data_IF_394009639097
#
_entry.id   IF_394009639097
#
_cell.length_a   1.000
_cell.length_b   1.000
_cell.length_c   1.000
_cell.angle_alpha   90.00
_cell.angle_beta   90.00
_cell.angle_gamma   90.00
#
_symmetry.space_group_name_H-M   'P 1'
#
loop_
_entity.id
_entity.type
_entity.pdbx_description
1 polymer ?
#
# COMPACT_ATOMS: atom_id res chain seq x y z
N UNK A 1 23.31 -29.61 21.00
CA UNK A 1 22.63 -28.86 20.48
C UNK A 1 23.42 -27.58 20.10
N UNK A 2 24.24 -27.08 19.24
CA UNK A 2 24.69 -25.91 19.13
C UNK A 2 23.74 -24.62 19.54
N UNK A 3 24.04 -24.22 20.61
CA UNK A 3 23.38 -22.51 20.54
C UNK A 3 24.95 -21.66 19.63
N UNK A 4 24.26 -21.57 18.73
CA UNK A 4 24.67 -20.74 17.81
C UNK A 4 24.54 -19.30 18.53
N UNK A 5 25.26 -18.49 18.65
CA UNK A 5 25.35 -17.27 19.28
C UNK A 5 25.73 -16.22 18.47
N UNK A 6 24.73 -16.55 17.48
CA UNK A 6 24.65 -15.70 16.18
C UNK A 6 23.10 -14.29 16.71
N UNK A 7 23.67 -13.62 16.03
CA UNK A 7 22.82 -12.36 16.73
C UNK A 7 21.11 -12.79 15.96
N UNK A 8 20.42 -12.55 16.95
CA UNK A 8 18.97 -12.51 16.52
C UNK A 8 18.44 -11.29 15.66
N UNK A 9 17.58 -11.12 14.52
CA UNK A 9 17.71 -10.33 13.46
C UNK A 9 16.03 -10.47 13.68
N UNK A 10 15.38 -9.44 13.39
CA UNK A 10 14.20 -9.56 13.00
C UNK A 10 13.66 -9.17 11.80
N UNK A 11 12.82 -10.41 10.86
CA UNK A 11 11.89 -9.59 9.79
C UNK A 11 10.64 -8.80 10.36
N UNK A 12 10.48 -7.53 9.57
CA UNK A 12 9.25 -7.15 9.81
C UNK A 12 8.23 -6.57 8.14
N UNK A 13 7.06 -7.42 8.27
CA UNK A 13 5.50 -6.98 7.42
C UNK A 13 5.25 -6.23 8.17
N UNK A 14 4.70 -5.35 7.16
CA UNK A 14 3.58 -4.24 7.37
C UNK A 14 2.29 -4.48 6.40
N UNK A 15 1.45 -4.43 7.70
CA UNK A 15 -0.08 -5.05 6.57
C UNK A 15 -0.94 -3.76 6.84
N UNK A 16 -1.49 -3.35 5.78
CA UNK A 16 -2.77 -2.37 5.96
C UNK A 16 -3.79 -3.47 5.44
N UNK A 17 -4.72 -2.90 6.41
CA UNK A 17 -5.93 -4.03 6.43
C UNK A 17 -7.33 -3.26 6.53
N UNK A 18 -8.44 -2.91 6.17
CA UNK A 18 -9.62 -2.39 5.77
C UNK A 18 -10.40 -3.41 6.75
N UNK A 19 -11.25 -2.67 7.50
CA UNK A 19 -12.13 -3.80 8.06
C UNK A 19 -13.60 -4.09 7.08
N UNK A 20 -14.08 -2.99 6.50
CA UNK A 20 -15.30 -3.18 5.80
C UNK A 20 -15.11 -2.38 4.25
N UNK A 21 -15.32 -3.38 2.88
CA UNK A 21 -15.22 -2.46 1.32
C UNK A 21 -15.74 -0.74 1.01
N UNK A 22 -16.59 -0.44 2.31
CA UNK A 22 -17.18 0.34 1.49
C UNK A 22 -16.06 1.67 3.18
N UNK A 23 -15.66 1.32 4.05
CA UNK A 23 -14.78 2.35 5.09
C UNK A 23 -13.38 2.66 4.02
N UNK A 24 -13.33 3.67 4.87
CA UNK A 24 -12.39 4.30 4.27
C UNK A 24 -10.81 4.23 5.28
N UNK A 25 -11.42 3.75 6.70
CA UNK A 25 -10.52 3.45 7.44
C UNK A 25 -9.38 2.72 7.25
N UNK A 26 -7.78 2.65 7.49
CA UNK A 26 -7.16 1.17 7.12
C UNK A 26 -6.40 1.38 8.60
N UNK A 27 -6.04 -0.07 8.84
CA UNK A 27 -5.19 -0.09 10.34
C UNK A 27 -4.14 -0.81 9.92
N UNK A 28 -3.20 -0.29 10.02
CA UNK A 28 -1.74 -1.00 10.15
C UNK A 28 -1.33 -1.84 11.22
N UNK A 29 -0.81 -3.47 10.95
CA UNK A 29 -0.48 -4.28 11.75
C UNK A 29 0.79 -4.86 11.19
N UNK A 30 1.59 -4.91 12.73
CA UNK A 30 2.96 -5.14 12.31
C UNK A 30 3.27 -6.42 12.35
N UNK A 31 4.08 -7.47 11.51
CA UNK A 31 3.99 -8.71 11.99
C UNK A 31 5.52 -8.80 12.01
N UNK A 32 6.38 -9.15 13.10
CA UNK A 32 7.54 -9.32 13.99
C UNK A 32 7.84 -10.76 13.91
N UNK A 33 8.67 -11.57 12.66
CA UNK A 33 9.47 -12.77 13.02
C UNK A 33 10.81 -12.62 12.82
N UNK A 34 11.51 -13.70 13.79
CA UNK A 34 12.91 -14.48 14.04
C UNK A 34 13.37 -14.77 12.40
N UNK A 35 14.47 -13.84 11.91
CA UNK A 35 15.04 -14.01 10.61
C UNK A 35 15.44 -15.09 10.76
N UNK A 36 15.05 -16.37 9.55
CA UNK A 36 15.55 -18.00 9.47
C UNK A 36 16.53 -17.70 8.35
N UNK A 37 17.42 -18.81 8.31
CA UNK A 37 18.54 -18.57 7.08
C UNK A 37 17.63 -20.18 6.20
N UNK A 38 17.91 -19.41 5.01
CA UNK A 38 16.93 -20.30 3.54
C UNK A 38 17.80 -21.58 3.50
N UNK A 39 17.37 -22.71 3.83
CA UNK A 39 18.02 -23.74 3.95
C UNK A 39 18.89 -23.83 2.55
N UNK A 40 19.98 -24.68 2.13
CA UNK A 40 20.98 -23.84 0.71
C UNK A 40 20.54 -25.00 -0.56
N UNK A 41 19.73 -26.11 -0.26
CA UNK A 41 18.66 -27.32 -0.88
C UNK A 41 17.75 -26.76 -1.34
N UNK A 42 16.97 -25.09 -0.79
CA UNK A 42 15.24 -24.78 -1.20
C UNK A 42 15.19 -24.77 -2.77
N UNK A 43 14.27 -24.74 -3.22
CA UNK A 43 14.00 -24.39 -4.61
C UNK A 43 13.45 -22.92 -4.36
N UNK A 44 14.30 -22.38 -5.61
CA UNK A 44 13.76 -21.11 -5.54
C UNK A 44 14.21 -20.26 -4.39
N UNK A 45 15.05 -20.95 -3.92
CA UNK A 45 15.52 -19.42 -3.04
C UNK A 45 16.31 -17.72 -3.31
N UNK A 46 16.39 -18.23 -4.81
CA UNK A 46 16.19 -16.64 -5.14
C UNK A 46 14.68 -15.60 -5.00
N UNK A 47 13.86 -16.45 -4.93
CA UNK A 47 12.32 -15.22 -4.85
C UNK A 47 12.75 -14.75 -2.65
N UNK A 48 13.22 -15.16 -2.03
CA UNK A 48 13.45 -14.65 -0.67
C UNK A 48 14.46 -13.98 0.06
N UNK A 49 15.67 -14.34 -1.64
CA UNK A 49 16.58 -13.13 -1.38
C UNK A 49 16.89 -11.90 -2.13
N UNK A 50 16.04 -11.83 -3.16
CA UNK A 50 15.68 -10.84 -3.99
C UNK A 50 15.64 -9.38 -3.82
N UNK A 51 15.13 -9.31 -2.32
CA UNK A 51 14.72 -8.22 -2.12
C UNK A 51 13.32 -7.59 -2.68
N UNK A 52 12.37 -8.46 -2.91
CA UNK A 52 11.06 -8.74 -3.42
C UNK A 52 10.15 -8.13 -2.22
N UNK A 53 9.24 -7.25 -2.36
CA UNK A 53 8.60 -6.39 -1.11
C UNK A 53 7.31 -6.87 -1.04
N UNK A 54 6.96 -7.86 -2.16
CA UNK A 54 5.71 -8.57 -2.37
C UNK A 54 5.51 -9.84 -1.77
N UNK A 55 6.92 -10.59 -1.68
CA UNK A 55 7.20 -11.77 -0.93
C UNK A 55 7.13 -12.16 0.36
N UNK A 56 6.47 -12.88 0.88
CA UNK A 56 6.73 -13.29 2.64
C UNK A 56 8.01 -13.50 2.92
N UNK A 57 8.91 -13.32 3.92
CA UNK A 57 10.13 -13.92 4.52
C UNK A 57 9.85 -15.43 4.44
N UNK A 58 11.46 -15.94 4.26
CA UNK A 58 10.88 -17.62 4.27
C UNK A 58 10.52 -18.23 5.99
N UNK A 59 10.75 -17.27 7.26
CA UNK A 59 10.24 -17.65 7.95
C UNK A 59 8.99 -18.41 8.62
N UNK A 60 7.65 -17.30 7.31
CA UNK A 60 6.59 -17.60 7.41
C UNK A 60 6.53 -19.71 6.26
N UNK A 61 7.04 -19.99 6.23
CA UNK A 61 6.88 -21.38 4.91
C UNK A 61 7.19 -22.10 6.15
N UNK A 62 7.63 -22.03 7.26
CA UNK A 62 7.93 -22.77 8.64
C UNK A 62 6.48 -23.05 9.62
N UNK A 63 5.62 -21.99 9.50
CA UNK A 63 4.33 -21.99 10.23
C UNK A 63 3.37 -21.61 9.23
N UNK A 64 2.00 -22.22 9.81
CA UNK A 64 0.78 -21.46 9.32
C UNK A 64 0.78 -20.15 9.00
N UNK A 65 0.29 -19.45 8.15
CA UNK A 65 0.23 -17.73 7.79
C UNK A 65 -0.60 -17.59 8.74
N UNK A 66 -0.89 -16.51 9.85
CA UNK A 66 -1.85 -15.73 10.01
C UNK A 66 -3.08 -15.38 9.10
N UNK A 67 -3.99 -15.62 9.25
CA UNK A 67 -5.44 -15.55 8.14
C UNK A 67 -5.47 -14.32 7.42
N UNK A 68 -5.45 -13.46 8.25
CA UNK A 68 -5.16 -12.23 7.33
C UNK A 68 -3.84 -12.21 6.49
N UNK A 69 -3.02 -12.63 6.46
CA UNK A 69 -1.75 -12.28 5.86
C UNK A 69 -2.42 -13.74 4.18
N UNK A 70 -3.37 -14.39 4.15
CA UNK A 70 -3.52 -15.67 3.67
C UNK A 70 -3.91 -14.69 1.66
N UNK A 71 -4.48 -13.70 2.38
CA UNK A 71 -4.99 -12.68 1.44
C UNK A 71 -3.40 -12.14 0.65
N UNK A 72 -3.27 -12.30 -0.57
CA UNK A 72 -2.26 -11.85 -1.42
C UNK A 72 -1.64 -10.55 -1.23
N UNK A 73 -0.57 -9.68 -1.69
CA UNK A 73 0.29 -8.65 -1.31
C UNK A 73 -0.51 -7.73 -1.96
N UNK A 74 -1.85 -7.45 -2.71
CA UNK A 74 -2.35 -6.50 -3.60
C UNK A 74 -3.84 -6.81 -3.37
N UNK A 75 -4.75 -7.25 -2.72
CA UNK A 75 -5.89 -7.53 -1.98
C UNK A 75 -7.04 -6.32 -1.84
N UNK A 76 -8.10 -5.76 -2.27
CA UNK A 76 -8.51 -4.88 -2.06
C UNK A 76 -8.48 -4.35 -0.46
N UNK A 77 -9.10 -5.94 0.61
CA UNK A 77 -8.72 -5.23 1.71
C UNK A 77 -7.78 -5.57 2.05
N UNK A 78 -7.16 -5.88 1.77
CA UNK A 78 -5.82 -6.71 2.65
C UNK A 78 -4.48 -6.53 1.91
N UNK A 79 -3.33 -5.01 2.12
CA UNK A 79 -2.04 -5.21 1.61
C UNK A 79 -1.23 -5.60 1.90
N UNK A 80 -0.11 -5.84 2.27
CA UNK A 80 1.17 -6.50 2.71
C UNK A 80 2.28 -5.74 1.94
N UNK A 81 3.43 -5.41 2.68
CA UNK A 81 5.06 -5.34 2.06
C UNK A 81 5.73 -5.65 3.75
N UNK A 82 6.54 -6.40 2.62
CA UNK A 82 7.95 -7.27 3.38
C UNK A 82 9.30 -5.88 3.32
N UNK A 83 9.28 -5.69 4.72
CA UNK A 83 10.89 -4.30 4.48
C UNK A 83 11.85 -5.56 4.20
N UNK A 84 12.34 -5.01 2.79
CA UNK A 84 13.71 -6.00 2.31
C UNK A 84 14.64 -5.57 3.09
N UNK A 85 15.63 -6.18 2.94
CA UNK A 85 17.28 -5.76 3.97
C UNK A 85 17.91 -4.76 2.61
N UNK A 86 18.31 -3.64 3.28
CA UNK A 86 19.02 -2.97 2.34
C UNK A 86 19.99 -2.39 3.06
N UNK A 87 20.91 -1.71 2.20
CA UNK A 87 22.13 -1.72 2.85
C UNK A 87 21.86 -0.13 4.01
N UNK A 88 21.14 0.68 3.83
CA UNK A 88 20.54 1.68 4.08
C UNK A 88 20.00 1.49 5.52
N UNK A 89 18.75 0.44 5.19
CA UNK A 89 18.06 -0.34 6.11
C UNK A 89 18.49 -1.66 6.49
N UNK A 90 19.33 -2.00 7.14
CA UNK A 90 19.31 -3.44 7.70
C UNK A 90 18.32 -3.56 8.61
N UNK A 91 18.62 -5.52 9.23
CA UNK A 91 17.58 -5.36 10.26
C UNK A 91 17.69 -5.85 11.38
N UNK A 92 17.10 -5.20 12.37
CA UNK A 92 16.78 -4.91 13.56
C UNK A 92 17.45 -6.14 14.67
N UNK A 93 18.43 -6.03 15.37
CA UNK A 93 18.60 -7.07 16.50
C UNK A 93 17.92 -6.93 17.66
N UNK A 94 17.68 -7.67 18.23
CA UNK A 94 16.55 -8.39 19.69
C UNK A 94 17.88 -8.72 20.26
N UNK A 95 17.47 -8.18 21.88
CA UNK A 95 16.15 -7.51 22.23
C UNK A 95 15.93 -6.10 21.09
N UNK A 96 14.79 -5.39 20.99
CA UNK A 96 14.49 -4.33 20.49
C UNK A 96 13.59 -3.49 20.95
N UNK A 97 14.00 -2.19 21.71
CA UNK A 97 12.79 -1.46 21.80
C UNK A 97 12.04 -0.69 20.76
N UNK A 98 10.90 -0.56 21.59
CA UNK A 98 10.01 0.75 20.99
C UNK A 98 10.41 1.57 19.78
N UNK A 99 11.18 2.65 20.88
CA UNK A 99 12.21 3.89 19.89
C UNK A 99 12.66 3.13 18.67
N UNK A 100 13.53 2.48 19.64
CA UNK A 100 14.76 1.70 18.14
C UNK A 100 14.00 1.33 16.87
N UNK A 101 12.68 0.43 17.58
CA UNK A 101 11.38 -0.34 16.08
C UNK A 101 11.18 1.06 15.11
N UNK A 102 10.97 2.22 15.87
CA UNK A 102 9.92 3.27 15.16
C UNK A 102 11.12 3.90 14.39
N UNK A 103 12.51 3.94 14.72
CA UNK A 103 13.30 4.84 14.12
C UNK A 103 13.45 3.93 13.06
N UNK A 104 13.32 2.63 12.96
CA UNK A 104 13.64 1.32 12.16
C UNK A 104 12.46 1.89 10.76
N UNK A 105 11.61 1.60 11.08
CA UNK A 105 10.27 1.87 10.18
C UNK A 105 10.43 3.34 9.72
N UNK A 106 10.80 4.45 10.57
CA UNK A 106 10.63 5.59 9.82
C UNK A 106 11.92 5.20 8.98
N UNK A 107 12.88 4.92 8.94
CA UNK A 107 14.39 4.61 7.87
C UNK A 107 13.87 3.99 6.36
N UNK A 108 13.02 2.78 7.16
CA UNK A 108 12.13 1.74 5.81
C UNK A 108 11.31 2.81 4.88
N UNK A 109 10.27 3.67 5.67
CA UNK A 109 9.52 4.83 4.99
C UNK A 109 10.54 5.75 4.33
N UNK A 110 11.20 6.14 4.74
CA UNK A 110 12.30 7.12 4.05
C UNK A 110 13.12 6.74 2.73
N UNK A 111 13.53 5.57 2.60
CA UNK A 111 14.02 4.72 1.82
C UNK A 111 12.80 4.42 0.63
N UNK A 112 12.02 3.95 1.11
CA UNK A 112 10.66 4.13 0.13
C UNK A 112 10.63 5.22 -0.26
N UNK A 113 10.13 6.34 0.19
CA UNK A 113 9.73 7.81 -0.22
C UNK A 113 11.11 8.33 -1.16
N UNK A 114 12.15 7.53 -1.02
CA UNK A 114 13.63 7.76 -1.82
C UNK A 114 13.66 7.09 -3.28
N UNK A 115 12.92 5.63 -2.94
CA UNK A 115 12.86 5.05 -4.11
C UNK A 115 11.62 5.07 -5.12
N UNK A 116 11.12 6.45 -5.00
CA UNK A 116 9.88 6.92 -5.98
C UNK A 116 9.94 6.97 -7.15
N UNK A 117 10.94 7.37 -7.51
CA UNK A 117 11.46 8.16 -8.58
C UNK A 117 12.88 6.66 -9.17
N UNK A 118 12.49 5.36 -8.74
CA UNK A 118 13.46 4.35 -9.15
C UNK A 118 12.13 3.56 -9.70
N UNK A 119 11.81 3.32 -10.80
CA UNK A 119 10.44 2.76 -11.25
C UNK A 119 10.70 1.03 -11.72
N UNK A 120 12.55 0.61 -11.31
CA UNK A 120 12.53 -0.38 -11.79
C UNK A 120 13.01 -1.50 -10.00
N UNK A 121 12.85 -0.91 -8.92
CA UNK A 121 12.65 -1.23 -7.42
C UNK A 121 10.90 -1.08 -6.98
N UNK A 122 10.71 -2.27 -6.53
CA UNK A 122 9.31 -2.81 -5.52
C UNK A 122 9.17 -1.36 -3.98
N UNK A 123 10.57 -0.74 -3.96
CA UNK A 123 10.65 -0.33 -2.26
C UNK A 123 9.99 1.25 -2.26
N UNK A 124 9.32 1.60 -3.67
CA UNK A 124 8.13 2.83 -3.49
C UNK A 124 6.99 2.24 -3.50
N UNK A 125 6.69 0.77 -3.23
CA UNK A 125 5.56 0.43 -2.87
C UNK A 125 5.15 0.80 -1.09
N UNK A 126 5.60 0.90 -0.53
CA UNK A 126 5.08 1.32 1.12
C UNK A 126 4.89 2.47 1.28
N UNK A 127 5.98 3.64 0.90
CA UNK A 127 5.00 4.87 0.45
C UNK A 127 3.93 5.49 -0.14
N UNK A 128 3.80 4.84 -0.79
CA UNK A 128 2.61 4.92 -1.76
C UNK A 128 1.35 4.05 -1.37
N UNK A 129 1.60 3.50 -0.01
CA UNK A 129 0.32 2.93 0.62
C UNK A 129 0.27 3.79 1.52
N UNK A 130 1.48 3.94 2.17
CA UNK A 130 0.99 4.97 3.51
C UNK A 130 -0.09 5.98 3.14
N UNK A 131 1.00 6.91 1.96
CA UNK A 131 0.17 8.08 1.41
C UNK A 131 -1.07 7.87 0.79
N UNK A 132 -1.24 6.46 0.49
CA UNK A 132 -2.88 6.49 0.07
C UNK A 132 -4.13 6.26 1.01
N UNK A 133 -3.59 5.38 2.09
CA UNK A 133 -4.41 5.04 3.41
C UNK A 133 -4.18 6.29 4.50
N UNK A 134 -3.35 6.90 4.87
CA UNK A 134 -3.37 8.00 5.54
C UNK A 134 -3.12 9.37 4.85
N UNK A 135 -4.27 10.04 4.24
CA UNK A 135 -3.57 11.17 2.96
C UNK A 135 -3.73 12.27 4.43
N UNK A 136 -4.39 11.92 5.17
CA UNK A 136 -4.09 13.38 6.31
C UNK A 136 -3.36 13.50 6.68
N UNK A 137 -2.25 12.40 7.01
CA UNK A 137 -1.13 13.40 7.42
C UNK A 137 -0.03 13.30 6.32
N UNK A 138 -0.15 13.52 5.25
CA UNK A 138 0.35 14.30 4.52
C UNK A 138 1.03 15.47 4.54
N UNK A 139 2.42 16.80 4.60
CA UNK A 139 2.60 17.93 4.19
C UNK A 139 2.38 17.97 2.90
N UNK A 140 1.77 19.49 2.91
CA UNK A 140 0.98 19.69 1.32
C UNK A 140 1.97 19.22 0.29
N UNK A 141 3.22 18.85 -0.19
CA UNK A 141 4.43 18.63 -0.80
C UNK A 141 4.50 17.81 -2.10
N UNK A 142 3.42 16.60 -1.86
CA UNK A 142 3.63 15.95 -2.96
C UNK A 142 2.20 15.40 -3.75
N UNK A 143 1.89 16.34 -4.15
CA UNK A 143 0.73 16.07 -5.52
C UNK A 143 1.25 15.97 -6.58
N UNK A 144 1.53 15.01 -6.75
CA UNK A 144 2.05 14.36 -8.18
C UNK A 144 2.03 12.79 -8.37
N UNK A 145 0.82 11.94 -8.93
CA UNK A 145 1.42 11.05 -9.55
C UNK A 145 -0.01 10.21 -9.82
N UNK A 146 -0.95 10.22 -11.18
CA UNK A 146 -1.91 9.32 -11.32
C UNK A 146 -1.89 8.05 -10.97
N UNK A 147 -3.00 6.98 -11.51
CA UNK A 147 -3.11 5.83 -11.29
C UNK A 147 -2.76 5.14 -9.84
N UNK A 148 -4.42 4.98 -9.09
CA UNK A 148 -4.71 3.88 -8.55
C UNK A 148 -6.21 4.05 -9.07
N UNK A 149 -6.50 3.40 -10.03
CA UNK A 149 -7.57 2.81 -10.00
C UNK A 149 -8.32 2.27 -9.07
N UNK A 150 -9.22 3.04 -8.30
CA UNK A 150 -10.85 3.13 -7.90
C UNK A 150 -11.37 4.20 -6.78
N UNK A 151 -12.51 5.14 -7.50
CA UNK A 151 -12.68 5.88 -6.86
C UNK A 151 -12.14 6.84 -6.03
N UNK A 152 -11.79 8.02 -6.24
CA UNK A 152 -11.49 8.99 -6.04
C UNK A 152 -12.75 10.34 -6.44
N UNK A 153 -14.14 9.80 -6.05
CA UNK A 153 -14.50 10.42 -5.89
C UNK A 153 -14.81 11.66 -4.54
N UNK A 154 -14.00 13.29 -5.06
CA UNK A 154 -13.91 14.31 -4.04
C UNK A 154 -12.72 14.93 -3.99
N UNK A 155 -12.50 15.12 -5.85
CA UNK A 155 -11.80 16.49 -5.90
C UNK A 155 -12.87 17.42 -6.47
N UNK A 156 -13.39 18.05 -5.11
CA UNK A 156 -13.93 19.59 -5.33
C UNK A 156 -13.40 20.28 -4.71
N UNK A 157 -12.49 21.24 -5.30
CA UNK A 157 -11.65 22.17 -5.03
C UNK A 157 -11.68 23.37 -6.15
N UNK A 158 -12.60 24.08 -5.39
CA UNK A 158 -12.98 25.55 -6.06
C UNK A 158 -11.61 26.45 -7.00
N UNK A 159 -11.26 26.24 -8.91
CA UNK A 159 -10.44 27.39 -9.06
C UNK A 159 -11.62 28.15 -10.39
N UNK A 160 -11.25 29.48 -9.00
CA UNK A 160 -11.34 30.79 -9.53
C UNK A 160 -12.05 31.06 -10.92
N UNK A 161 -12.75 31.61 -11.30
CA UNK A 161 -13.00 32.42 -12.25
C UNK A 161 -12.40 33.76 -12.36
N UNK A 162 -11.23 33.82 -13.38
CA UNK A 162 -11.28 35.09 -13.66
C UNK A 162 -10.49 35.33 -15.29
N UNK A 163 -11.28 36.14 -15.33
CA UNK A 163 -11.05 35.85 -17.36
C UNK A 163 -9.61 36.72 -18.34
N UNK A 164 -10.24 36.29 -19.54
CA UNK A 164 -9.37 37.22 -20.21
C UNK A 164 -10.07 37.06 -21.44
N UNK A 165 -10.61 37.79 -22.34
CA UNK A 165 -11.68 37.42 -23.69
C UNK A 165 -10.67 37.86 -24.74
N UNK A 166 -10.71 37.04 -25.86
CA UNK A 166 -10.89 37.61 -27.24
C UNK A 166 -10.80 36.97 -28.37
N UNK A 167 -12.32 37.00 -29.27
CA UNK A 167 -12.16 36.63 -30.43
C UNK A 167 -11.67 35.76 -31.60
N UNK A 168 -12.11 34.84 -32.20
CA UNK A 168 -13.83 34.69 -33.02
C UNK A 168 -13.12 32.87 -33.55
N UNK A 169 -13.77 32.18 -34.11
CA UNK A 169 -15.33 32.35 -35.03
C UNK A 169 -15.86 30.97 -35.50
N UNK A 170 -16.90 31.56 -35.49
CA UNK A 170 -17.70 29.97 -36.09
C UNK A 170 -17.48 28.72 -35.82
N UNK A 171 -18.81 28.44 -35.20
CA UNK A 171 -19.64 27.09 -35.20
C UNK A 171 -20.71 27.00 -35.12
N UNK A 172 -21.57 26.88 -36.20
CA UNK A 172 -23.35 26.70 -35.67
C UNK A 172 -23.85 25.65 -35.25
N UNK A 173 -24.72 25.30 -34.90
CA UNK A 173 -25.51 24.63 -35.29
C UNK A 173 -25.75 23.86 -33.55
N UNK A 174 -27.53 23.56 -33.41
CA UNK A 174 -28.16 22.65 -32.84
C UNK A 174 -28.07 22.36 -30.88
N UNK A 175 -29.40 22.92 -30.20
CA UNK A 175 -30.09 22.57 -30.41
C UNK A 175 -30.48 21.08 -29.65
N UNK A 176 -30.50 21.11 -28.66
CA UNK A 176 -32.02 21.33 -27.51
C UNK A 176 -32.89 20.06 -27.91
N UNK A 177 -32.34 19.01 -27.13
CA UNK A 177 -33.55 18.14 -26.13
C UNK A 177 -33.15 17.61 -25.07
N UNK A 178 -33.94 18.01 -24.33
CA UNK A 178 -34.02 17.05 -22.79
C UNK A 178 -34.66 15.94 -22.72
N UNK A 179 -34.05 14.94 -23.16
CA UNK A 179 -34.53 13.64 -22.39
C UNK A 179 -33.74 13.15 -21.26
N UNK A 180 -34.58 13.24 -20.16
CA UNK A 180 -34.46 12.38 -18.82
C UNK A 180 -34.98 11.24 -19.06
N UNK A 181 -34.12 10.21 -18.92
CA UNK A 181 -34.65 9.09 -18.71
C UNK A 181 -33.96 8.71 -17.20
N UNK A 182 -35.28 8.98 -16.33
CA UNK A 182 -35.07 8.28 -14.74
C UNK A 182 -35.80 7.09 -15.19
N UNK A 183 -34.81 5.81 -15.02
CA UNK A 183 -35.52 4.31 -14.35
C UNK A 183 -34.57 4.67 -13.83
N UNK A 184 -35.53 4.17 -12.41
CA UNK A 184 -35.52 3.95 -11.15
C UNK A 184 -36.10 2.24 -11.29
N UNK A 185 -35.58 0.97 -10.80
CA UNK A 185 -35.74 0.18 -10.58
C UNK A 185 -35.58 -0.14 -9.15
N UNK A 186 -36.24 0.41 -8.18
CA UNK A 186 -35.88 0.27 -7.03
C UNK A 186 -36.42 -1.50 -6.63
N UNK A 187 -35.58 -2.19 -6.14
CA UNK A 187 -36.00 -3.89 -5.64
C UNK A 187 -36.67 -3.74 -4.97
N UNK A 188 -37.93 -4.08 -4.54
CA UNK A 188 -39.04 -4.37 -3.90
C UNK A 188 -38.17 -5.34 -2.82
N UNK A 189 -38.06 -5.05 -1.65
CA UNK A 189 -37.91 -6.15 -0.76
C UNK A 189 -39.53 -6.39 -0.43
N UNK A 190 -40.25 -7.89 -0.95
CA UNK A 190 -41.00 -8.12 -0.37
C UNK A 190 -41.12 -9.98 -0.48
N UNK A 191 -40.61 -10.74 -0.53
CA UNK A 191 -41.28 -12.44 0.02
C UNK A 191 -40.02 -13.01 0.29
N UNK A 192 -39.48 -13.04 1.78
CA UNK A 192 -39.33 -14.14 2.52
C UNK A 192 -40.38 -13.99 3.74
N UNK A 193 -41.22 -14.47 3.83
CA UNK A 193 -42.31 -14.84 5.24
C UNK A 193 -41.45 -16.18 5.67
#
# INVERSE_FOLDING_TARGET
MAVNKSEMKLRTVVQFVRVHHSSMEWRCILYLSIEYPIPPNTPNQFKYTNGDVSTLPWSYTLLPLPELLCDGPDSHMAKYYNIPVTTTTPLPSVPINLPNLAMYLQSALDDSRRALNDSSSGLRKLAKMVDGFYPADQPISVLGADDFGDRSLLRRGVKKVFGKANKSTNARGRGGNADTYELVTPFRLDDWG
#
